data_IF_976176604236
#
_entry.id   IF_976176604236
#
_cell.length_a   1.000
_cell.length_b   1.000
_cell.length_c   1.000
_cell.angle_alpha   90.00
_cell.angle_beta   90.00
_cell.angle_gamma   90.00
#
_symmetry.space_group_name_H-M   'P 1'
#
loop_
_entity.id
_entity.type
_entity.pdbx_description
1 polymer ?
#
# COMPACT_ATOMS: atom_id res chain seq x y z
N UNK A 1 -70.14 -3.94 -20.44
CA UNK A 1 -70.45 -2.89 -19.08
C UNK A 1 -69.04 -2.23 -19.43
N UNK A 2 -68.74 -0.95 -19.36
CA UNK A 2 -67.55 -0.12 -19.09
C UNK A 2 -65.95 -1.16 -18.06
N UNK A 3 -65.29 -0.80 -18.28
CA UNK A 3 -64.27 -1.04 -17.51
C UNK A 3 -64.21 -0.93 -16.03
N UNK A 4 -64.19 -1.03 -15.31
CA UNK A 4 -64.61 -0.17 -13.97
C UNK A 4 -63.18 0.62 -13.79
N UNK A 5 -62.81 1.36 -13.38
CA UNK A 5 -61.34 2.37 -12.89
C UNK A 5 -60.50 1.31 -12.31
N UNK A 6 -61.24 0.48 -11.62
CA UNK A 6 -59.86 0.05 -10.99
C UNK A 6 -59.56 -1.70 -11.70
N UNK A 7 -60.40 -2.10 -12.61
CA UNK A 7 -59.79 -2.80 -13.68
C UNK A 7 -58.59 -2.29 -14.51
N UNK A 8 -58.57 -0.58 -14.79
CA UNK A 8 -57.98 -0.11 -15.99
C UNK A 8 -56.50 -0.06 -15.34
N UNK A 9 -56.56 0.34 -13.79
CA UNK A 9 -54.97 0.78 -12.56
C UNK A 9 -54.75 -0.78 -13.31
N UNK A 10 -55.29 -1.61 -12.82
CA UNK A 10 -54.06 -3.30 -12.74
C UNK A 10 -53.91 -3.78 -13.54
N UNK A 11 -54.42 -3.38 -14.81
CA UNK A 11 -54.32 -3.88 -16.30
C UNK A 11 -53.08 -2.77 -16.71
N UNK A 12 -53.08 -1.88 -16.12
CA UNK A 12 -51.52 -0.68 -16.82
C UNK A 12 -50.37 -1.41 -15.27
N UNK A 13 -50.56 -2.08 -14.74
CA UNK A 13 -49.33 -2.37 -14.03
C UNK A 13 -48.36 -3.35 -14.42
N UNK A 14 -46.75 -2.65 -14.34
CA UNK A 14 -45.80 -3.54 -14.98
C UNK A 14 -45.97 -4.61 -14.11
N UNK A 15 -46.39 -5.48 -13.43
CA UNK A 15 -46.44 -6.50 -12.38
C UNK A 15 -47.71 -7.91 -12.25
N UNK A 16 -47.17 -9.26 -12.10
CA UNK A 16 -48.03 -9.86 -12.84
C UNK A 16 -49.32 -9.79 -11.25
N UNK A 17 -50.30 -9.77 -11.65
CA UNK A 17 -51.22 -9.37 -10.34
C UNK A 17 -52.90 -9.98 -11.01
N UNK A 18 -53.04 -11.33 -10.08
CA UNK A 18 -54.13 -11.82 -10.38
C UNK A 18 -54.72 -12.59 -8.72
N UNK A 19 -56.18 -12.88 -8.97
CA UNK A 19 -57.23 -13.59 -7.63
C UNK A 19 -57.64 -14.51 -7.59
N UNK A 20 -57.73 -15.14 -6.63
CA UNK A 20 -58.74 -16.60 -6.42
C UNK A 20 -59.32 -16.42 -5.64
N UNK A 21 -60.71 -17.15 -5.64
CA UNK A 21 -62.03 -17.08 -4.86
C UNK A 21 -61.10 -18.24 -4.37
N UNK A 22 -61.57 -18.58 -2.76
CA UNK A 22 -60.95 -18.99 -1.50
C UNK A 22 -62.01 -20.40 -1.04
N UNK A 23 -63.14 -20.69 -2.10
CA UNK A 23 -63.83 -21.67 -1.56
C UNK A 23 -63.47 -23.07 -2.63
N UNK A 24 -63.22 -22.62 -3.78
CA UNK A 24 -62.46 -23.53 -4.60
C UNK A 24 -61.18 -22.81 -5.23
N UNK A 25 -60.35 -21.72 -4.98
CA UNK A 25 -59.14 -22.01 -5.65
C UNK A 25 -59.39 -21.52 -6.83
N UNK A 26 -60.49 -21.20 -7.25
CA UNK A 26 -60.23 -20.65 -8.96
C UNK A 26 -59.81 -19.61 -9.21
N UNK A 27 -59.08 -19.47 -10.43
CA UNK A 27 -58.80 -17.76 -10.84
C UNK A 27 -60.18 -17.55 -11.09
N UNK A 28 -60.63 -15.85 -10.59
CA UNK A 28 -61.06 -15.02 -10.65
C UNK A 28 -60.65 -13.60 -11.57
N UNK A 29 -59.64 -13.29 -11.23
CA UNK A 29 -58.72 -12.25 -12.33
C UNK A 29 -57.82 -12.56 -12.43
N UNK A 30 -57.10 -12.21 -13.53
CA UNK A 30 -55.86 -12.08 -14.08
C UNK A 30 -55.68 -11.03 -15.36
N UNK A 31 -54.47 -10.36 -14.89
CA UNK A 31 -54.27 -8.90 -15.47
C UNK A 31 -53.43 -9.41 -16.58
N UNK A 32 -53.20 -8.51 -17.49
CA UNK A 32 -52.39 -8.43 -18.91
C UNK A 32 -50.84 -8.95 -18.69
N UNK A 33 -50.28 -8.47 -17.75
CA UNK A 33 -48.56 -8.62 -17.24
C UNK A 33 -48.63 -9.76 -16.60
N UNK A 34 -49.77 -10.73 -15.83
CA UNK A 34 -49.80 -12.01 -15.60
C UNK A 34 -49.52 -12.60 -17.02
N UNK A 35 -50.67 -12.52 -17.94
CA UNK A 35 -50.38 -13.29 -19.37
C UNK A 35 -48.63 -13.42 -20.35
N UNK A 36 -48.29 -12.12 -20.01
CA UNK A 36 -47.13 -11.95 -20.15
C UNK A 36 -46.14 -12.70 -19.88
N UNK A 37 -46.24 -12.79 -18.12
CA UNK A 37 -45.13 -13.25 -17.43
C UNK A 37 -45.10 -14.84 -17.30
N UNK A 38 -46.26 -15.33 -17.29
CA UNK A 38 -46.43 -16.62 -17.08
C UNK A 38 -46.77 -17.28 -18.61
N UNK A 39 -47.49 -16.69 -19.36
CA UNK A 39 -47.28 -17.42 -20.77
C UNK A 39 -48.86 -17.51 -21.16
N UNK A 40 -50.00 -17.38 -20.41
CA UNK A 40 -50.97 -18.28 -20.12
C UNK A 40 -52.32 -16.82 -20.44
N UNK A 41 -53.02 -16.59 -21.45
CA UNK A 41 -53.85 -16.25 -21.59
C UNK A 41 -54.72 -16.01 -20.41
N UNK A 42 -55.77 -14.99 -20.11
CA UNK A 42 -56.86 -15.26 -19.14
C UNK A 42 -57.80 -15.77 -19.27
N UNK A 43 -58.37 -15.93 -20.71
CA UNK A 43 -59.12 -17.09 -21.24
C UNK A 43 -58.63 -18.54 -20.88
N UNK A 44 -57.08 -18.76 -20.77
CA UNK A 44 -56.90 -20.03 -20.60
C UNK A 44 -56.99 -19.88 -19.03
N UNK A 45 -57.17 -19.27 -18.14
CA UNK A 45 -56.71 -19.27 -16.65
C UNK A 45 -57.69 -19.24 -15.67
N UNK A 46 -58.59 -18.31 -15.88
CA UNK A 46 -59.80 -18.20 -15.42
C UNK A 46 -60.82 -19.26 -15.25
N UNK A 47 -61.51 -19.01 -14.20
CA UNK A 47 -62.07 -20.45 -13.88
C UNK A 47 -61.39 -21.44 -13.67
N UNK A 48 -60.37 -21.62 -13.74
CA UNK A 48 -59.19 -23.00 -13.52
C UNK A 48 -58.73 -22.87 -11.95
N UNK A 49 -57.99 -24.17 -11.82
CA UNK A 49 -57.12 -23.73 -10.52
C UNK A 49 -55.54 -24.17 -10.73
N UNK A 50 -54.87 -23.82 -9.77
CA UNK A 50 -53.15 -23.93 -9.90
C UNK A 50 -52.86 -25.31 -10.56
N UNK A 51 -53.60 -26.42 -10.33
CA UNK A 51 -53.41 -28.01 -11.09
C UNK A 51 -53.57 -27.98 -12.33
N UNK A 52 -54.70 -27.07 -12.93
CA UNK A 52 -55.27 -26.95 -14.21
C UNK A 52 -53.79 -26.61 -15.06
N UNK A 53 -53.51 -25.95 -14.47
CA UNK A 53 -52.22 -24.08 -15.40
C UNK A 53 -50.79 -24.95 -15.13
N UNK A 54 -50.49 -25.08 -14.01
CA UNK A 54 -48.97 -25.98 -13.29
C UNK A 54 -48.38 -26.68 -12.84
N UNK A 55 -47.66 -27.47 -13.43
CA UNK A 55 -46.97 -28.92 -12.50
C UNK A 55 -47.28 -28.93 -11.79
N UNK A 56 -47.88 -30.28 -11.33
CA UNK A 56 -48.51 -30.55 -9.76
C UNK A 56 -47.54 -30.18 -8.59
N UNK A 57 -46.32 -30.30 -8.99
CA UNK A 57 -45.50 -29.98 -7.78
C UNK A 57 -45.36 -28.22 -7.39
N UNK A 58 -45.28 -27.74 -8.54
CA UNK A 58 -45.35 -26.10 -8.34
C UNK A 58 -47.04 -25.60 -7.66
N UNK A 59 -48.02 -26.64 -8.43
CA UNK A 59 -49.55 -26.15 -8.36
C UNK A 59 -49.96 -26.71 -6.49
N UNK A 60 -48.87 -27.72 -6.02
CA UNK A 60 -48.94 -28.25 -4.62
C UNK A 60 -48.25 -27.28 -3.62
N UNK A 61 -47.25 -26.71 -4.27
CA UNK A 61 -46.26 -25.79 -3.20
C UNK A 61 -47.54 -24.19 -3.35
N UNK A 62 -48.44 -23.41 -4.37
CA UNK A 62 -49.15 -22.58 -4.60
C UNK A 62 -50.32 -23.08 -3.80
N UNK A 63 -50.86 -24.09 -3.61
CA UNK A 63 -52.33 -24.20 -2.84
C UNK A 63 -51.37 -24.32 -1.72
N UNK A 64 -50.32 -24.56 -0.68
CA UNK A 64 -49.94 -24.83 0.55
C UNK A 64 -49.77 -23.17 0.54
N UNK A 65 -49.20 -22.40 0.01
CA UNK A 65 -49.08 -20.66 0.44
C UNK A 65 -50.46 -20.18 0.28
N UNK A 66 -51.34 -20.60 -0.40
CA UNK A 66 -52.92 -20.11 -0.84
C UNK A 66 -53.68 -20.50 0.95
N UNK A 67 -53.30 -21.79 1.07
CA UNK A 67 -53.86 -22.66 2.31
C UNK A 67 -53.40 -21.52 3.78
N UNK A 68 -51.52 -21.35 3.86
CA UNK A 68 -51.37 -20.80 4.66
C UNK A 68 -51.75 -18.78 5.18
N UNK A 69 -52.05 -18.46 4.01
CA UNK A 69 -52.72 -17.22 4.06
C UNK A 69 -53.91 -17.34 4.71
N UNK A 70 -54.54 -18.20 4.53
CA UNK A 70 -56.38 -17.90 4.64
C UNK A 70 -56.27 -18.45 6.29
N UNK A 71 -55.22 -19.51 6.87
CA UNK A 71 -55.00 -19.72 8.06
C UNK A 71 -54.22 -18.62 8.70
N UNK A 72 -53.42 -18.00 8.47
CA UNK A 72 -52.89 -17.35 9.25
C UNK A 72 -53.79 -15.85 9.45
N UNK A 73 -54.41 -15.62 8.20
CA UNK A 73 -55.17 -14.16 7.56
C UNK A 73 -54.31 -12.91 7.98
N UNK A 74 -52.64 -13.14 7.18
CA UNK A 74 -51.76 -12.47 7.59
C UNK A 74 -51.01 -12.71 5.48
N UNK A 75 -50.49 -11.27 5.47
CA UNK A 75 -49.49 -11.26 4.07
C UNK A 75 -48.90 -12.45 4.11
N UNK A 76 -48.30 -13.33 3.03
CA UNK A 76 -47.37 -14.19 2.54
C UNK A 76 -46.10 -13.42 2.10
N UNK A 77 -45.36 -13.26 2.47
CA UNK A 77 -44.35 -12.56 1.37
C UNK A 77 -43.05 -13.77 1.27
N UNK A 78 -42.57 -13.74 0.14
CA UNK A 78 -42.38 -14.96 -0.39
C UNK A 78 -40.93 -13.96 -1.03
N UNK A 79 -39.84 -13.61 -1.24
CA UNK A 79 -38.70 -12.87 -1.67
C UNK A 79 -38.43 -13.63 -2.80
N UNK A 80 -38.28 -14.67 -3.13
CA UNK A 80 -37.03 -15.47 -4.20
C UNK A 80 -38.06 -17.03 -3.97
N UNK A 81 -39.39 -17.01 -5.40
CA UNK A 81 -39.87 -18.27 -6.03
C UNK A 81 -39.27 -18.77 -7.19
N UNK A 82 -39.06 -19.71 -7.49
CA UNK A 82 -38.82 -20.33 -8.67
C UNK A 82 -40.31 -21.01 -9.78
N UNK A 83 -39.94 -20.17 -10.86
CA UNK A 83 -41.33 -20.79 -11.35
C UNK A 83 -41.30 -21.06 -12.46
N UNK A 84 -41.77 -21.20 -13.26
CA UNK A 84 -41.63 -21.87 -15.26
C UNK A 84 -42.80 -21.12 -15.93
N UNK A 85 -42.51 -20.17 -16.91
CA UNK A 85 -43.09 -19.51 -18.10
C UNK A 85 -44.04 -21.08 -18.51
N UNK A 86 -45.00 -20.83 -19.75
CA UNK A 86 -45.57 -21.47 -20.85
C UNK A 86 -44.71 -22.31 -21.37
N UNK A 87 -43.53 -21.39 -21.96
CA UNK A 87 -42.27 -22.16 -22.78
C UNK A 87 -41.48 -22.88 -22.05
N UNK A 88 -41.73 -22.93 -20.65
CA UNK A 88 -41.25 -23.84 -19.76
C UNK A 88 -39.25 -23.24 -19.19
N UNK A 89 -39.55 -22.00 -19.69
CA UNK A 89 -38.05 -20.73 -19.07
C UNK A 89 -38.28 -20.50 -17.47
N UNK A 90 -37.25 -20.37 -16.57
CA UNK A 90 -37.45 -20.36 -15.47
C UNK A 90 -37.57 -19.15 -14.94
N UNK A 91 -38.21 -19.03 -14.44
CA UNK A 91 -38.30 -17.51 -13.79
C UNK A 91 -38.37 -16.89 -12.46
N UNK A 92 -37.59 -16.14 -11.99
CA UNK A 92 -37.17 -16.14 -10.48
C UNK A 92 -38.28 -15.06 -9.52
N UNK A 93 -39.53 -15.43 -9.11
CA UNK A 93 -40.33 -14.46 -8.65
C UNK A 93 -40.78 -13.34 -7.37
N UNK A 94 -40.77 -12.27 -6.84
CA UNK A 94 -40.92 -11.94 -5.89
C UNK A 94 -42.15 -12.39 -5.20
N UNK A 95 -42.92 -12.97 -4.77
CA UNK A 95 -44.49 -12.99 -4.41
C UNK A 95 -45.06 -12.56 -3.77
N UNK A 96 -46.15 -11.52 -3.45
CA UNK A 96 -46.89 -11.13 -1.94
C UNK A 96 -48.21 -12.09 -2.38
N UNK A 97 -48.61 -12.77 -1.20
CA UNK A 97 -50.01 -12.93 -1.11
C UNK A 97 -50.96 -12.50 -0.15
N UNK A 98 -52.01 -11.77 -0.84
CA UNK A 98 -52.91 -11.25 0.37
C UNK A 98 -54.29 -11.61 0.70
N UNK A 99 -55.06 -11.70 1.47
CA UNK A 99 -56.38 -11.92 1.97
C UNK A 99 -57.12 -11.15 1.84
N UNK A 100 -58.24 -11.58 1.05
CA UNK A 100 -59.19 -10.30 0.51
C UNK A 100 -60.05 -10.56 1.65
N UNK A 101 -61.00 -9.61 1.96
CA UNK A 101 -62.14 -9.89 3.26
C UNK A 101 -63.43 -8.97 2.33
N UNK A 102 -64.93 -9.57 2.54
CA UNK A 102 -65.86 -8.76 2.33
C UNK A 102 -66.16 -7.93 3.16
N UNK A 103 -67.65 -7.31 3.21
CA UNK A 103 -68.00 -5.88 4.28
C UNK A 103 -67.94 -6.83 5.92
N UNK A 104 -67.97 -8.81 5.53
CA UNK A 104 -68.84 -8.96 6.77
C UNK A 104 -67.24 -9.77 7.29
N UNK A 105 -66.37 -9.27 7.23
CA UNK A 105 -64.73 -9.95 7.54
C UNK A 105 -64.64 -11.15 7.33
N UNK A 106 -65.25 -11.94 6.15
CA UNK A 106 -64.70 -12.71 5.27
C UNK A 106 -63.88 -13.23 4.33
N UNK A 107 -62.78 -14.61 4.50
CA UNK A 107 -62.00 -14.16 2.92
C UNK A 107 -62.49 -14.48 1.92
N UNK A 108 -62.63 -13.68 1.01
CA UNK A 108 -63.62 -13.87 -0.30
C UNK A 108 -62.32 -14.29 -1.09
N UNK A 109 -61.06 -13.72 -1.28
CA UNK A 109 -60.19 -13.79 -2.59
C UNK A 109 -59.20 -13.52 -1.78
N UNK A 110 -57.79 -14.29 -2.23
CA UNK A 110 -56.44 -14.59 -2.12
C UNK A 110 -56.06 -13.80 -3.48
N UNK A 111 -55.33 -12.42 -3.03
CA UNK A 111 -54.75 -11.42 -4.45
C UNK A 111 -53.26 -11.68 -4.14
N UNK A 112 -52.98 -12.33 -5.21
CA UNK A 112 -51.42 -12.56 -5.95
C UNK A 112 -51.01 -11.23 -6.47
N UNK A 113 -49.80 -11.07 -6.29
CA UNK A 113 -48.72 -10.39 -6.68
C UNK A 113 -47.07 -10.44 -6.72
N UNK A 114 -46.68 -10.89 -8.09
CA UNK A 114 -45.68 -11.61 -8.49
C UNK A 114 -44.73 -10.90 -9.70
N UNK A 115 -43.71 -9.77 -9.33
CA UNK A 115 -42.71 -9.75 -9.66
C UNK A 115 -41.86 -10.30 -10.32
N UNK A 116 -41.07 -9.96 -11.71
CA UNK A 116 -40.09 -10.79 -12.25
C UNK A 116 -38.70 -10.10 -11.82
N UNK A 117 -37.74 -11.04 -10.56
CA UNK A 117 -36.54 -10.40 -10.34
C UNK A 117 -35.48 -11.32 -10.86
N UNK A 118 -35.64 -12.07 -11.86
CA UNK A 118 -34.56 -12.86 -12.51
C UNK A 118 -33.53 -11.84 -13.06
N UNK A 119 -33.83 -11.07 -13.87
CA UNK A 119 -32.91 -9.96 -14.74
C UNK A 119 -31.84 -9.24 -13.26
N UNK A 120 -32.55 -8.43 -12.07
CA UNK A 120 -31.92 -8.56 -11.00
C UNK A 120 -31.01 -9.32 -9.89
N UNK A 121 -31.71 -10.55 -9.88
CA UNK A 121 -31.21 -11.30 -9.29
C UNK A 121 -29.78 -11.82 -10.16
N UNK A 122 -29.81 -12.40 -11.17
CA UNK A 122 -28.75 -12.57 -12.33
C UNK A 122 -27.63 -11.23 -12.02
N UNK A 123 -28.41 -10.36 -12.49
CA UNK A 123 -26.83 -9.04 -12.27
C UNK A 123 -26.22 -9.12 -10.75
N UNK A 124 -27.13 -9.00 -9.75
CA UNK A 124 -26.57 -9.10 -8.23
C UNK A 124 -25.57 -10.34 -8.02
N UNK A 125 -26.09 -11.35 -8.54
CA UNK A 125 -24.81 -12.50 -8.52
C UNK A 125 -23.74 -12.38 -8.95
N UNK A 126 -23.47 -11.75 -10.01
CA UNK A 126 -22.66 -11.71 -10.89
C UNK A 126 -21.86 -10.43 -10.83
N UNK A 127 -22.39 -9.60 -9.84
CA UNK A 127 -21.57 -8.22 -9.30
C UNK A 127 -20.83 -9.05 -7.91
N UNK A 128 -21.66 -9.80 -7.56
CA UNK A 128 -21.24 -10.72 -6.18
C UNK A 128 -19.71 -11.50 -6.69
N UNK A 129 -20.09 -11.88 -7.25
CA UNK A 129 -18.75 -12.61 -7.67
C UNK A 129 -17.63 -11.87 -8.55
N UNK A 130 -18.19 -10.90 -9.16
CA UNK A 130 -16.77 -9.86 -9.62
C UNK A 130 -16.42 -9.54 -8.59
N UNK A 131 -16.57 -8.72 -7.33
CA UNK A 131 -16.40 -8.28 -6.47
C UNK A 131 -15.61 -9.28 -5.33
N UNK A 132 -15.46 -10.71 -5.32
CA UNK A 132 -15.16 -11.44 -4.70
C UNK A 132 -14.09 -11.69 -5.51
N UNK A 133 -13.62 -12.23 -6.66
CA UNK A 133 -12.99 -11.99 -7.64
C UNK A 133 -11.81 -10.61 -7.41
N UNK A 134 -12.41 -9.68 -7.26
CA UNK A 134 -11.55 -8.07 -7.37
C UNK A 134 -11.06 -8.51 -6.27
N UNK A 135 -11.60 -8.44 -4.93
CA UNK A 135 -10.35 -8.59 -4.14
C UNK A 135 -9.66 -9.75 -3.54
N UNK A 136 -9.80 -10.50 -4.15
CA UNK A 136 -8.74 -11.65 -4.10
C UNK A 136 -7.70 -10.86 -5.16
N UNK A 137 -8.04 -10.37 -6.03
CA UNK A 137 -6.72 -9.64 -7.41
C UNK A 137 -5.88 -8.86 -6.93
N UNK A 138 -6.80 -7.86 -5.66
CA UNK A 138 -5.97 -6.80 -4.74
C UNK A 138 -5.48 -7.48 -3.46
N UNK A 139 -5.30 -8.59 -3.15
CA UNK A 139 -4.89 -9.29 -1.97
C UNK A 139 -3.80 -9.72 -2.84
N UNK A 140 -3.59 -10.48 -3.82
CA UNK A 140 -2.41 -11.36 -4.56
C UNK A 140 -1.19 -9.53 -4.77
N UNK A 141 -2.02 -8.78 -5.42
CA UNK A 141 -1.28 -7.33 -6.06
C UNK A 141 -0.35 -6.72 -5.24
N UNK A 142 -1.66 -6.76 -3.59
CA UNK A 142 -0.93 -6.13 -2.76
C UNK A 142 0.49 -6.64 -1.64
N UNK A 143 0.49 -8.23 -1.94
CA UNK A 143 1.19 -9.37 -1.35
C UNK A 143 2.74 -9.13 -2.56
N UNK A 144 2.46 -8.98 -3.75
CA UNK A 144 3.44 -8.71 -4.49
C UNK A 144 4.30 -7.38 -4.54
N UNK A 145 3.45 -6.61 -4.63
CA UNK A 145 4.13 -5.26 -3.77
C UNK A 145 4.82 -4.81 -2.69
N UNK A 146 4.14 -6.06 -1.72
CA UNK A 146 4.63 -5.72 -0.86
C UNK A 146 6.39 -6.93 -1.09
N UNK A 147 6.66 -8.13 -1.53
CA UNK A 147 7.97 -8.99 -1.64
C UNK A 147 8.27 -8.24 -2.65
N UNK A 148 8.28 -7.33 -3.46
CA UNK A 148 8.94 -6.76 -4.43
C UNK A 148 9.67 -5.20 -3.12
N UNK A 149 9.28 -4.72 -2.58
CA UNK A 149 9.55 -3.84 -1.70
C UNK A 149 10.28 -4.30 -1.11
N UNK A 150 10.36 -5.35 -0.63
CA UNK A 150 11.39 -6.03 0.90
C UNK A 150 12.80 -6.80 -0.35
N UNK A 151 12.47 -6.71 -2.17
CA UNK A 151 13.37 -7.78 -2.30
C UNK A 151 14.71 -6.22 -2.94
N UNK A 152 14.16 -4.93 -3.51
CA UNK A 152 14.70 -3.47 -3.37
C UNK A 152 15.33 -3.13 -2.17
N UNK A 153 14.90 -3.50 -0.96
CA UNK A 153 15.53 -3.01 -0.06
C UNK A 153 16.68 -3.53 0.39
N UNK A 154 16.14 -5.16 0.53
CA UNK A 154 17.89 -6.55 0.38
C UNK A 154 19.03 -6.07 -0.83
N UNK A 155 18.45 -5.38 -2.08
CA UNK A 155 19.34 -4.95 -3.02
C UNK A 155 19.86 -3.58 -2.69
N UNK A 156 19.23 -2.42 -2.41
CA UNK A 156 20.01 -1.62 -2.27
C UNK A 156 21.06 -2.29 -0.82
N UNK A 157 20.65 -2.94 0.27
CA UNK A 157 21.58 -3.05 1.25
C UNK A 157 22.86 -4.03 0.89
N UNK A 158 22.60 -4.61 -0.30
CA UNK A 158 23.47 -5.40 -1.05
C UNK A 158 24.58 -4.69 -1.69
N UNK A 159 23.76 -3.43 -2.12
CA UNK A 159 24.81 -2.35 -2.80
C UNK A 159 25.88 -1.15 -2.01
N UNK A 160 24.88 -1.42 -0.39
CA UNK A 160 25.56 -1.04 0.89
C UNK A 160 26.84 -1.72 1.20
N UNK A 161 26.47 -2.68 1.73
CA UNK A 161 27.70 -3.82 1.53
C UNK A 161 29.25 -3.95 0.86
N UNK A 162 28.66 -3.90 -0.20
CA UNK A 162 29.40 -4.28 -1.22
C UNK A 162 30.68 -2.52 -1.08
N UNK A 163 30.40 -1.66 -0.83
CA UNK A 163 31.04 -0.23 -0.58
C UNK A 163 31.65 -0.49 0.51
N UNK A 164 30.74 -0.84 1.30
CA UNK A 164 31.14 -1.07 2.92
C UNK A 164 33.13 -1.56 2.98
N UNK A 165 32.57 -2.35 2.46
CA UNK A 165 33.22 -3.83 2.43
C UNK A 165 34.13 -3.42 1.39
N UNK A 166 34.67 -2.41 -0.04
CA UNK A 166 35.92 -1.89 0.20
C UNK A 166 36.46 -0.83 0.53
N UNK A 167 35.28 0.08 1.41
CA UNK A 167 35.97 0.67 2.58
C UNK A 167 36.58 0.81 3.82
N UNK A 168 36.07 -0.53 3.92
CA UNK A 168 36.79 -0.94 5.27
C UNK A 168 37.94 -1.32 4.87
N UNK A 169 38.06 -2.39 3.81
CA UNK A 169 39.54 -3.00 3.16
C UNK A 169 40.38 -1.94 2.57
N UNK A 170 40.57 -0.60 2.61
CA UNK A 170 41.07 0.14 2.43
C UNK A 170 42.17 0.53 3.55
N UNK A 171 41.98 1.59 4.51
CA UNK A 171 42.59 1.61 5.64
C UNK A 171 43.03 0.40 6.32
N UNK A 172 42.43 -1.11 6.23
CA UNK A 172 42.76 -2.23 6.75
C UNK A 172 44.23 -2.62 6.31
N UNK A 173 44.17 -2.71 4.50
CA UNK A 173 45.53 -2.50 3.63
C UNK A 173 46.22 -1.68 4.18
N UNK A 174 45.78 -0.25 4.58
CA UNK A 174 46.92 0.57 4.39
C UNK A 174 47.36 0.46 6.14
N UNK A 175 47.05 0.22 6.98
CA UNK A 175 47.45 -0.26 8.18
C UNK A 175 48.37 -1.38 8.23
N UNK A 176 48.14 -3.01 7.44
CA UNK A 176 48.50 -3.80 7.05
C UNK A 176 50.08 -3.78 6.41
N UNK A 177 50.07 -3.14 5.82
CA UNK A 177 51.46 -2.18 4.92
C UNK A 177 52.09 -1.79 5.78
N UNK A 178 51.42 -0.57 6.41
CA UNK A 178 52.24 -0.02 7.61
C UNK A 178 53.19 -0.80 8.34
N UNK A 179 52.23 -1.82 8.99
CA UNK A 179 52.73 -2.79 10.02
C UNK A 179 53.75 -3.70 9.17
N UNK A 180 53.99 -4.28 8.10
CA UNK A 180 54.56 -5.04 7.55
C UNK A 180 56.05 -4.28 7.26
N UNK A 181 55.68 -2.45 6.62
CA UNK A 181 57.32 -2.10 7.02
C UNK A 181 57.54 -1.98 8.24
N UNK A 182 56.70 -1.52 9.31
CA UNK A 182 57.28 -1.91 10.93
C UNK A 182 57.63 -3.11 11.50
N UNK A 183 57.27 -4.61 11.09
CA UNK A 183 58.21 -5.61 11.25
C UNK A 183 59.45 -5.70 10.25
N UNK A 184 59.88 -5.32 8.80
CA UNK A 184 60.83 -5.57 8.21
C UNK A 184 61.91 -4.45 9.46
N UNK A 185 61.34 -3.42 9.12
CA UNK A 185 62.54 -2.09 9.97
C UNK A 185 62.87 -2.68 11.65
N UNK A 186 62.10 -3.39 12.34
CA UNK A 186 62.73 -4.24 13.31
C UNK A 186 63.23 -5.03 13.51
N UNK A 187 63.52 -6.15 12.07
CA UNK A 187 64.56 -7.04 11.83
C UNK A 187 65.46 -6.21 11.44
N UNK A 188 65.88 -5.34 10.84
CA UNK A 188 67.09 -4.54 9.79
C UNK A 188 67.62 -3.76 10.98
N UNK A 189 66.65 -3.15 12.09
CA UNK A 189 67.24 -2.47 13.03
C UNK A 189 67.99 -3.75 14.17
N UNK A 190 67.32 -4.68 14.19
CA UNK A 190 67.83 -6.15 15.55
C UNK A 190 69.40 -6.56 14.91
N UNK A 191 69.56 -6.49 13.50
CA UNK A 191 70.89 -7.17 12.81
C UNK A 191 71.77 -6.15 13.18
N UNK A 192 71.55 -4.79 12.50
CA UNK A 192 72.12 -3.34 12.93
C UNK A 192 72.83 -3.45 14.32
N UNK A 193 71.79 -3.72 15.45
CA UNK A 193 72.32 -3.39 16.88
C UNK A 193 73.11 -5.16 17.26
N UNK A 194 72.84 -6.19 16.82
CA UNK A 194 73.59 -7.46 17.12
C UNK A 194 75.14 -7.67 16.26
N UNK A 195 75.23 -6.38 15.42
CA UNK A 195 76.24 -6.76 14.56
C UNK A 195 77.29 -5.44 15.29
N UNK A 196 77.08 -4.91 16.68
CA UNK A 196 77.73 -3.83 16.77
C UNK A 196 78.07 -2.37 16.25
N UNK A 197 77.59 -2.80 15.04
CA UNK A 197 77.66 -1.49 13.72
C UNK A 197 76.60 -0.28 13.82
N UNK A 198 75.51 -0.44 14.94
CA UNK A 198 75.08 0.82 15.02
C UNK A 198 75.25 2.25 15.54
N UNK A 199 74.87 3.24 14.43
CA UNK A 199 74.91 4.65 14.57
C UNK A 199 73.88 5.20 15.58
N UNK A 200 74.19 6.46 16.31
CA UNK A 200 72.86 7.21 16.60
C UNK A 200 71.59 7.95 15.33
N UNK A 201 72.51 8.13 14.68
CA UNK A 201 71.47 8.45 13.50
C UNK A 201 70.65 7.16 12.85
N UNK A 202 70.75 5.82 13.24
CA UNK A 202 70.15 4.71 12.97
C UNK A 202 69.14 4.21 13.52
N UNK A 203 69.35 4.68 14.87
CA UNK A 203 68.32 5.05 16.22
C UNK A 203 67.13 5.63 16.01
N UNK A 204 67.90 7.13 15.71
CA UNK A 204 66.61 8.25 15.71
C UNK A 204 65.85 7.82 14.27
N UNK A 205 66.56 7.33 13.31
CA UNK A 205 65.62 6.84 12.12
C UNK A 205 64.51 5.79 12.29
N UNK A 206 65.33 5.03 13.31
CA UNK A 206 64.19 4.02 13.34
C UNK A 206 62.99 4.03 14.30
N UNK A 207 63.39 4.95 15.47
CA UNK A 207 62.45 5.54 16.56
C UNK A 207 61.50 6.53 15.53
N UNK A 208 61.65 7.10 14.29
CA UNK A 208 60.73 8.45 13.73
C UNK A 208 60.46 7.57 12.91
N UNK A 209 60.47 6.35 12.03
CA UNK A 209 59.65 5.25 11.33
C UNK A 209 58.71 4.49 12.53
N UNK A 210 59.32 3.72 13.44
CA UNK A 210 58.29 3.14 14.26
C UNK A 210 56.91 4.24 14.86
N UNK A 211 57.37 5.64 15.10
CA UNK A 211 56.24 6.71 15.38
C UNK A 211 55.38 7.17 14.13
N UNK A 212 55.91 7.05 13.34
CA UNK A 212 55.28 7.38 11.99
C UNK A 212 54.05 6.36 11.83
N UNK A 213 54.90 5.10 11.45
CA UNK A 213 54.11 3.54 11.11
C UNK A 213 53.11 3.32 12.27
N UNK A 214 52.85 3.52 13.34
CA UNK A 214 52.20 3.57 14.50
C UNK A 214 51.35 4.30 14.34
N UNK A 215 51.09 5.54 13.84
CA UNK A 215 50.33 6.59 13.44
C UNK A 215 49.54 6.57 12.19
N UNK A 216 50.33 5.61 11.71
CA UNK A 216 49.10 5.64 10.17
C UNK A 216 48.40 4.54 10.58
N UNK A 217 49.38 3.35 11.33
CA UNK A 217 48.13 2.06 11.98
C UNK A 217 47.10 2.46 12.58
N UNK A 218 47.42 3.15 13.46
CA UNK A 218 45.84 3.49 14.69
C UNK A 218 45.06 4.49 14.06
N UNK A 219 45.43 5.62 13.09
CA UNK A 219 44.39 6.27 12.61
C UNK A 219 43.33 5.51 11.91
N UNK A 220 44.06 4.30 11.15
CA UNK A 220 43.23 3.55 9.81
C UNK A 220 42.73 2.74 10.12
N UNK A 221 43.16 2.11 11.52
CA UNK A 221 42.40 1.20 12.25
C UNK A 221 41.22 1.72 13.02
N UNK A 222 40.92 3.09 13.49
CA UNK A 222 40.01 3.75 14.26
C UNK A 222 39.01 4.28 13.14
N UNK A 223 39.42 4.61 12.17
CA UNK A 223 38.87 4.92 10.44
C UNK A 223 37.88 3.06 10.21
N UNK A 224 38.26 2.40 10.57
CA UNK A 224 37.96 1.33 9.93
C UNK A 224 36.93 0.77 11.05
N UNK A 225 36.88 0.89 12.42
CA UNK A 225 35.99 0.78 13.54
C UNK A 225 34.88 1.62 13.12
N UNK A 226 35.52 2.89 13.13
CA UNK A 226 34.18 4.02 12.81
C UNK A 226 33.04 3.69 11.90
N UNK A 227 33.72 3.18 11.00
CA UNK A 227 33.02 2.56 9.53
C UNK A 227 32.32 1.45 10.11
N UNK A 228 32.67 0.40 10.74
CA UNK A 228 31.46 -0.76 11.11
C UNK A 228 30.67 -0.49 12.12
N UNK A 229 31.23 0.94 12.95
CA UNK A 229 29.97 0.80 14.18
C UNK A 229 28.83 1.78 13.18
N UNK A 230 29.18 2.85 12.16
CA UNK A 230 28.16 3.26 11.24
C UNK A 230 27.41 2.61 10.51
N UNK A 231 28.23 1.43 10.02
CA UNK A 231 27.08 0.57 9.01
C UNK A 231 26.35 -0.18 9.86
N UNK A 232 26.54 -0.63 10.93
CA UNK A 232 26.24 -1.77 11.97
C UNK A 232 24.81 -1.13 12.47
N UNK A 233 24.93 0.40 13.07
CA UNK A 233 23.88 1.46 13.28
C UNK A 233 22.77 1.26 11.76
N UNK A 234 22.92 1.48 11.00
CA UNK A 234 22.14 1.67 9.56
C UNK A 234 21.33 0.21 9.20
N UNK A 235 22.32 -0.52 9.26
CA UNK A 235 21.89 -2.31 8.98
C UNK A 235 21.20 -2.58 9.67
N UNK A 236 21.22 -2.05 11.18
CA UNK A 236 20.21 -3.24 12.41
C UNK A 236 18.88 -2.01 12.39
N UNK A 237 19.10 -0.43 12.34
CA UNK A 237 17.96 0.30 12.40
C UNK A 237 17.02 0.17 11.01
N UNK A 238 17.56 0.23 9.97
CA UNK A 238 17.05 -0.79 8.57
C UNK A 238 16.43 -1.39 8.27
N UNK A 239 16.37 -2.71 9.75
CA UNK A 239 15.69 -4.50 9.70
C UNK A 239 14.89 -3.88 10.86
N UNK A 240 15.17 -2.79 12.11
CA UNK A 240 14.46 -3.15 13.33
C UNK A 240 13.51 -1.85 12.80
N UNK A 241 11.90 -2.62 13.36
CA UNK A 241 10.87 -0.91 13.37
C UNK A 241 10.37 -1.47 14.68
N UNK A 242 11.31 -1.24 15.70
CA UNK A 242 11.39 -0.69 17.25
C UNK A 242 11.14 1.14 17.44
N UNK A 243 10.53 1.65 18.14
CA UNK A 243 10.34 2.77 18.20
C UNK A 243 11.40 3.09 19.75
N UNK A 244 12.25 4.33 19.55
CA UNK A 244 13.11 4.41 20.37
C UNK A 244 13.29 5.88 20.41
N UNK A 245 13.80 6.36 21.51
CA UNK A 245 14.01 7.96 21.98
C UNK A 245 15.48 7.80 21.49
N UNK A 246 16.03 9.09 20.30
CA UNK A 246 17.68 9.39 20.09
C UNK A 246 17.28 10.90 19.73
N UNK A 247 18.47 11.10 19.67
CA UNK A 247 19.11 12.31 18.85
C UNK A 247 19.04 12.89 17.44
N UNK A 248 18.14 13.34 17.03
CA UNK A 248 17.82 13.54 15.74
C UNK A 248 19.00 14.03 14.95
N UNK A 249 19.78 14.95 14.99
CA UNK A 249 20.46 15.65 14.40
C UNK A 249 21.68 14.98 14.22
N UNK A 250 22.32 14.25 15.16
CA UNK A 250 23.52 13.59 14.98
C UNK A 250 23.30 11.75 14.37
N UNK A 251 21.88 11.57 14.66
CA UNK A 251 21.48 10.34 13.77
C UNK A 251 21.63 10.66 12.21
N UNK A 252 21.07 11.56 11.90
CA UNK A 252 21.52 12.05 10.57
C UNK A 252 22.60 12.48 10.64
N UNK A 253 23.71 12.52 10.43
CA UNK A 253 25.04 13.05 10.78
C UNK A 253 25.34 11.71 10.62
N UNK A 254 25.21 10.28 11.45
CA UNK A 254 25.55 9.02 11.20
C UNK A 254 25.40 8.32 10.04
N UNK A 255 23.95 8.66 9.60
CA UNK A 255 23.38 8.45 8.20
C UNK A 255 24.22 9.16 7.13
N UNK A 256 24.81 10.29 7.26
CA UNK A 256 25.03 10.90 5.78
C UNK A 256 26.80 10.09 5.74
N UNK A 257 27.14 10.19 7.51
CA UNK A 257 28.73 9.57 7.05
C UNK A 257 28.87 8.17 6.75
N UNK A 258 28.09 7.76 6.68
CA UNK A 258 27.31 6.55 6.07
C UNK A 258 27.71 6.18 4.59
N UNK A 259 27.08 7.49 3.76
CA UNK A 259 26.56 7.73 2.58
C UNK A 259 27.95 8.66 1.89
N UNK A 260 28.73 8.87 2.70
CA UNK A 260 29.94 10.06 2.15
C UNK A 260 30.78 9.23 0.94
N UNK A 261 31.01 7.60 1.09
CA UNK A 261 31.65 6.84 0.01
C UNK A 261 31.16 7.37 -1.70
N UNK A 262 29.77 7.44 -1.59
CA UNK A 262 29.02 7.35 -2.81
C UNK A 262 29.18 9.64 -3.23
N UNK A 263 29.27 10.42 -2.06
CA UNK A 263 29.01 11.75 -2.39
C UNK A 263 30.35 11.91 -2.42
N UNK A 264 31.73 11.11 -2.19
CA UNK A 264 33.01 11.91 -2.78
C UNK A 264 33.50 11.84 -3.84
N UNK A 265 33.20 10.55 -4.53
CA UNK A 265 33.14 10.62 -5.68
C UNK A 265 33.02 11.65 -6.54
N UNK A 266 31.78 12.08 -6.32
CA UNK A 266 31.11 13.36 -6.86
C UNK A 266 31.01 14.67 -6.83
N UNK A 267 32.12 15.58 -5.90
CA UNK A 267 32.82 16.81 -5.52
C UNK A 267 31.38 17.29 -4.49
N UNK A 268 30.47 16.36 -3.53
CA UNK A 268 29.32 17.17 -3.52
C UNK A 268 29.56 17.14 -2.05
N UNK A 269 28.84 18.61 -1.41
CA UNK A 269 29.03 19.04 0.22
C UNK A 269 27.33 18.43 0.64
N UNK A 270 27.99 17.92 1.73
CA UNK A 270 26.71 17.38 2.43
C UNK A 270 26.53 18.36 3.84
N UNK A 271 25.35 19.19 4.53
CA UNK A 271 25.25 19.93 5.71
C UNK A 271 24.44 19.63 6.37
N UNK A 272 24.48 19.42 7.54
CA UNK A 272 23.15 19.61 8.45
C UNK A 272 22.96 20.60 9.54
N UNK A 273 21.95 21.07 9.47
CA UNK A 273 21.72 22.25 10.56
C UNK A 273 20.53 22.00 10.84
N UNK A 274 20.49 22.45 12.28
CA UNK A 274 19.60 22.35 13.50
C UNK A 274 19.91 22.31 14.83
N UNK A 275 19.58 22.07 16.13
CA UNK A 275 19.31 21.64 17.26
C UNK A 275 20.07 20.44 17.50
N UNK A 276 21.21 19.93 17.80
CA UNK A 276 21.76 18.49 18.59
C UNK A 276 20.86 18.11 19.51
N UNK A 277 20.12 19.09 20.40
CA UNK A 277 19.48 18.59 21.42
C UNK A 277 18.05 18.06 21.02
N UNK A 278 17.72 17.84 19.69
CA UNK A 278 16.25 18.00 19.11
C UNK A 278 16.38 16.33 19.46
N UNK A 279 15.49 15.31 20.17
CA UNK A 279 15.42 14.23 20.71
C UNK A 279 13.52 13.92 20.12
N UNK A 280 13.64 12.57 19.50
CA UNK A 280 12.72 12.10 18.87
C UNK A 280 12.33 10.18 19.15
N UNK A 281 11.02 10.48 19.50
CA UNK A 281 10.50 9.08 20.44
C UNK A 281 9.95 8.70 19.21
N UNK A 282 10.62 8.04 18.03
CA UNK A 282 10.45 7.20 16.82
C UNK A 282 10.83 6.27 15.86
N UNK A 283 11.07 5.81 15.08
CA UNK A 283 11.48 4.36 14.55
C UNK A 283 13.10 5.15 13.49
N UNK A 284 14.46 5.12 14.06
CA UNK A 284 15.31 5.44 13.76
C UNK A 284 15.60 5.29 12.08
N UNK A 285 15.26 4.02 11.90
CA UNK A 285 15.62 3.36 10.54
C UNK A 285 14.68 4.01 9.30
N UNK A 286 13.66 4.72 9.54
CA UNK A 286 12.63 5.26 8.71
C UNK A 286 13.39 6.56 8.42
N UNK A 287 13.85 7.39 9.36
CA UNK A 287 14.67 8.45 9.18
C UNK A 287 15.92 8.21 8.31
N UNK A 288 16.50 7.17 8.98
CA UNK A 288 17.70 6.39 7.86
C UNK A 288 17.50 6.20 6.61
N UNK A 289 16.42 5.83 6.29
CA UNK A 289 15.86 5.30 4.73
C UNK A 289 15.60 6.47 4.20
N UNK A 290 14.83 7.60 4.68
CA UNK A 290 14.49 8.89 3.94
C UNK A 290 15.52 9.52 3.34
N UNK A 291 16.01 9.46 4.56
CA UNK A 291 17.83 10.51 4.19
C UNK A 291 18.39 9.91 3.04
N UNK A 292 18.68 8.74 3.05
CA UNK A 292 19.32 7.80 2.24
C UNK A 292 18.56 8.20 0.59
N UNK A 293 17.62 8.13 0.68
CA UNK A 293 16.75 7.86 -0.76
C UNK A 293 16.63 9.51 -1.05
N UNK A 294 16.47 10.41 -0.43
CA UNK A 294 16.77 11.62 -0.78
C UNK A 294 18.66 11.89 -1.51
N UNK A 295 19.22 11.53 -0.69
CA UNK A 295 20.71 11.43 -0.88
C UNK A 295 20.90 11.30 -2.35
N UNK A 296 20.74 9.12 -2.54
CA UNK A 296 20.93 8.74 -3.65
C UNK A 296 19.89 9.52 -4.69
N UNK A 297 18.79 10.04 -4.53
CA UNK A 297 18.26 10.44 -5.50
C UNK A 297 18.84 11.86 -6.22
N UNK A 298 19.38 13.14 -5.69
CA UNK A 298 19.86 14.03 -5.76
C UNK A 298 21.35 13.86 -6.70
N UNK A 299 21.98 12.26 -5.97
CA UNK A 299 23.22 11.33 -6.98
C UNK A 299 23.15 11.09 -8.43
N UNK A 300 22.02 10.30 -8.44
CA UNK A 300 21.23 10.12 -9.76
C UNK A 300 20.63 10.70 -10.53
N UNK A 301 20.15 12.10 -10.20
CA UNK A 301 18.78 12.85 -10.67
C UNK A 301 19.14 14.12 -10.77
N UNK A 302 19.61 14.52 -9.53
CA UNK A 302 20.04 16.29 -9.54
C UNK A 302 20.94 16.81 -10.84
N UNK A 303 22.32 16.18 -10.63
CA UNK A 303 23.57 16.01 -10.64
C UNK A 303 23.84 15.32 -12.04
N UNK A 304 25.00 15.75 -12.50
CA UNK A 304 25.81 15.10 -13.26
C UNK A 304 27.60 14.42 -12.98
N UNK A 305 28.08 13.66 -13.64
CA UNK A 305 28.99 12.92 -12.69
C UNK A 305 30.24 14.07 -12.11
N UNK A 306 30.50 14.83 -13.04
CA UNK A 306 31.71 16.24 -12.88
C UNK A 306 31.44 17.53 -11.72
N UNK A 307 29.52 17.48 -11.56
CA UNK A 307 28.60 18.63 -10.75
C UNK A 307 29.52 18.74 -9.29
N UNK A 308 29.74 20.05 -9.07
CA UNK A 308 29.62 20.37 -7.35
C UNK A 308 28.38 20.75 -7.05
N UNK A 309 27.71 19.59 -6.18
CA UNK A 309 26.37 20.31 -5.31
C UNK A 309 26.33 20.20 -3.97
N UNK A 310 25.35 21.01 -3.31
CA UNK A 310 25.09 21.39 -2.40
C UNK A 310 23.82 20.49 -1.80
N UNK A 311 24.30 19.33 -0.92
CA UNK A 311 22.93 19.03 -0.04
C UNK A 311 22.99 18.99 1.32
N UNK A 312 22.03 19.96 1.38
CA UNK A 312 21.42 20.64 2.88
C UNK A 312 20.73 19.81 3.28
N UNK A 313 20.44 19.65 4.80
CA UNK A 313 19.35 18.92 5.79
C UNK A 313 19.09 20.00 6.83
N UNK A 314 17.80 20.52 7.14
CA UNK A 314 17.61 21.60 7.82
C UNK A 314 16.32 21.16 9.17
N UNK A 315 16.64 21.07 10.19
CA UNK A 315 15.97 20.65 11.19
C UNK A 315 15.28 21.68 12.52
N UNK A 316 13.72 21.34 12.48
CA UNK A 316 13.26 22.58 12.93
C UNK A 316 12.47 22.08 13.61
N UNK A 317 12.00 22.02 15.72
CA UNK A 317 11.17 21.63 16.24
C UNK A 317 10.07 23.01 16.43
N UNK A 318 9.05 23.02 16.26
CA UNK A 318 8.12 23.53 16.71
C UNK A 318 6.84 22.86 17.26
N UNK A 319 6.52 23.07 19.26
CA UNK A 319 5.40 22.49 20.04
C UNK A 319 6.26 20.84 19.60
N UNK A 320 4.97 20.23 18.77
CA UNK A 320 5.27 18.76 19.06
C UNK A 320 5.01 17.98 17.43
N UNK A 321 5.74 19.10 16.64
CA UNK A 321 5.93 18.58 15.46
C UNK A 321 7.62 19.17 15.26
N UNK A 322 8.53 17.93 14.42
CA UNK A 322 9.62 18.49 14.12
C UNK A 322 9.36 18.13 12.39
N UNK A 323 9.91 19.51 12.15
CA UNK A 323 9.94 19.66 10.54
C UNK A 323 11.71 19.31 9.83
N UNK A 324 12.03 18.41 9.07
CA UNK A 324 12.99 18.26 8.26
C UNK A 324 12.83 18.76 7.05
N UNK A 325 13.84 19.77 6.87
CA UNK A 325 13.87 19.91 4.77
C UNK A 325 14.93 19.67 4.68
N UNK A 326 14.42 18.98 3.37
CA UNK A 326 15.81 18.40 2.47
C UNK A 326 16.12 19.46 1.28
N UNK A 327 17.28 20.01 0.88
CA UNK A 327 17.55 20.74 0.17
C UNK A 327 18.45 20.12 -1.26
N UNK A 328 18.59 20.23 -2.51
CA UNK A 328 19.49 20.05 -3.29
C UNK A 328 19.97 21.40 -4.34
N UNK A 329 20.60 21.54 -4.66
CA UNK A 329 20.80 22.83 -6.07
C UNK A 329 21.03 22.01 -7.12
N UNK A 330 20.44 21.09 -7.66
CA UNK A 330 20.60 20.15 -9.01
C UNK A 330 19.77 20.52 -10.00
N UNK A 331 19.35 20.14 -10.88
CA UNK A 331 18.88 20.35 -12.55
C UNK A 331 17.24 20.57 -12.01
N UNK A 332 17.16 20.30 -10.58
CA UNK A 332 15.47 20.49 -10.20
C UNK A 332 14.61 19.43 -11.08
N UNK A 333 13.02 19.69 -10.61
CA UNK A 333 11.72 18.35 -11.32
C UNK A 333 11.59 19.22 -11.98
N UNK A 334 10.92 19.35 -13.49
CA UNK A 334 10.31 19.10 -14.31
C UNK A 334 8.58 19.50 -13.56
N UNK A 335 7.88 20.63 -13.21
CA UNK A 335 6.12 20.73 -13.17
C UNK A 335 5.60 19.58 -13.34
N UNK A 336 5.19 19.12 -14.78
CA UNK A 336 5.02 17.74 -15.28
C UNK A 336 5.05 16.34 -14.62
N UNK A 337 6.39 16.85 -13.98
CA UNK A 337 6.64 15.44 -13.07
C UNK A 337 6.04 15.27 -11.56
N UNK A 338 6.58 16.53 -11.06
CA UNK A 338 6.11 16.66 -9.51
C UNK A 338 5.32 16.20 -9.14
N UNK A 339 3.83 15.75 -9.97
CA UNK A 339 2.50 15.08 -8.92
C UNK A 339 3.01 13.53 -9.48
N UNK A 340 3.91 13.37 -10.11
CA UNK A 340 3.77 11.53 -10.11
C UNK A 340 5.33 11.29 -9.67
N UNK A 341 6.18 11.90 -8.76
CA UNK A 341 7.59 11.71 -7.99
C UNK A 341 7.20 10.64 -7.05
N UNK A 342 5.95 10.70 -6.48
CA UNK A 342 5.52 9.52 -5.31
C UNK A 342 4.69 8.64 -5.90
N UNK A 343 4.57 8.42 -7.33
CA UNK A 343 3.87 7.40 -7.36
C UNK A 343 5.01 5.76 -7.67
N UNK A 344 4.50 4.71 -7.86
CA UNK A 344 5.68 3.88 -7.71
C UNK A 344 5.97 3.44 -8.95
N UNK A 345 7.15 3.16 -9.46
CA UNK A 345 7.86 2.94 -9.90
C UNK A 345 8.38 4.47 -11.51
N UNK A 346 7.71 4.92 -10.92
CA UNK A 346 8.16 6.33 -11.83
C UNK A 346 9.43 7.04 -11.46
N UNK A 347 10.01 7.51 -12.53
CA UNK A 347 11.84 7.34 -12.77
C UNK A 347 11.91 8.02 -14.46
N UNK A 348 12.84 9.24 -14.31
CA UNK A 348 13.14 9.79 -15.03
C UNK A 348 14.78 9.37 -15.57
N UNK A 349 15.56 8.64 -14.75
CA UNK A 349 16.62 7.61 -15.26
C UNK A 349 16.38 6.28 -15.60
N UNK A 350 15.52 5.63 -16.05
CA UNK A 350 15.24 4.26 -15.72
C UNK A 350 16.24 3.43 -16.82
N UNK A 351 16.96 2.32 -15.70
CA UNK A 351 18.29 1.47 -16.45
C UNK A 351 19.01 2.10 -15.73
N UNK A 352 19.34 3.65 -15.92
CA UNK A 352 20.87 4.20 -14.70
C UNK A 352 21.16 3.91 -13.35
N UNK A 353 20.33 2.77 -12.88
CA UNK A 353 20.37 3.34 -11.65
C UNK A 353 19.09 3.57 -10.73
N UNK A 354 18.08 4.72 -11.71
CA UNK A 354 16.81 4.97 -10.97
C UNK A 354 15.60 4.24 -11.07
N UNK A 355 15.48 2.91 -10.02
CA UNK A 355 14.39 2.52 -9.30
C UNK A 355 12.79 2.72 -9.53
N UNK A 356 13.00 4.06 -9.50
CA UNK A 356 11.63 4.94 -8.99
C UNK A 356 10.41 4.41 -7.90
N UNK A 357 11.09 3.35 -7.05
CA UNK A 357 10.84 3.28 -5.87
C UNK A 357 11.06 4.15 -4.61
N UNK A 358 11.98 4.82 -4.76
CA UNK A 358 12.81 5.37 -3.52
C UNK A 358 12.09 7.00 -3.24
N UNK A 359 10.96 7.59 -4.04
CA UNK A 359 10.09 8.82 -3.04
C UNK A 359 9.10 7.90 -3.39
N UNK A 360 8.34 6.88 -3.55
CA UNK A 360 7.36 6.04 -3.39
C UNK A 360 7.02 5.56 -1.63
N UNK A 361 8.65 5.07 -1.37
CA UNK A 361 9.14 4.54 -0.18
C UNK A 361 8.89 5.74 0.80
N UNK A 362 9.48 6.98 0.45
CA UNK A 362 9.46 8.11 1.22
C UNK A 362 8.25 8.68 1.84
N UNK A 363 7.63 8.84 0.98
CA UNK A 363 5.63 8.98 0.92
C UNK A 363 5.44 7.97 1.87
N UNK A 364 5.33 6.83 2.26
CA UNK A 364 5.05 5.80 2.55
C UNK A 364 5.10 5.40 4.37
N UNK A 365 6.84 6.16 4.09
CA UNK A 365 7.03 5.86 5.37
C UNK A 365 7.11 7.44 6.33
N UNK A 366 7.10 8.72 5.91
CA UNK A 366 6.33 10.02 6.21
C UNK A 366 4.68 10.09 6.52
N UNK A 367 4.38 9.74 5.66
CA UNK A 367 2.51 9.13 6.05
C UNK A 367 1.51 8.64 6.51
N UNK A 368 2.49 6.96 6.25
CA UNK A 368 1.50 5.78 6.76
C UNK A 368 2.66 5.29 8.25
N UNK A 369 3.90 5.04 8.46
CA UNK A 369 4.55 4.94 9.62
C UNK A 369 4.64 6.10 10.05
N UNK A 370 5.23 7.50 10.06
CA UNK A 370 5.32 7.99 10.81
C UNK A 370 4.38 9.05 11.37
N UNK A 371 3.12 8.83 10.39
CA UNK A 371 1.73 9.98 10.47
C UNK A 371 2.00 11.53 10.09
N UNK A 372 3.07 11.70 9.48
CA UNK A 372 3.36 13.11 9.03
C UNK A 372 3.64 13.52 7.55
N UNK A 373 3.50 14.32 6.91
CA UNK A 373 3.02 14.65 5.59
C UNK A 373 4.79 15.37 5.35
N UNK A 374 4.61 15.20 3.60
CA UNK A 374 5.65 15.39 2.76
C UNK A 374 4.96 16.45 1.42
N UNK A 375 5.80 17.74 1.83
CA UNK A 375 5.65 18.38 0.08
C UNK A 375 6.99 18.15 -0.57
N UNK A 376 6.68 18.74 -1.87
CA UNK A 376 8.03 18.76 -3.05
C UNK A 376 7.93 20.42 -3.82
N UNK A 377 8.90 21.34 -3.43
CA UNK A 377 9.14 22.67 -4.30
C UNK A 377 10.30 22.26 -5.06
N UNK A 378 9.75 22.53 -6.13
CA UNK A 378 11.13 22.16 -7.37
C UNK A 378 11.35 23.47 -8.24
N UNK A 379 12.22 23.72 -8.90
CA UNK A 379 12.32 24.81 -10.29
C UNK A 379 13.54 24.22 -10.89
N UNK A 380 13.76 23.99 -12.26
CA UNK A 380 14.12 23.62 -13.05
C UNK A 380 15.42 24.41 -13.31
N UNK A 381 17.05 23.99 -12.80
CA UNK A 381 18.19 24.80 -12.83
C UNK A 381 18.03 25.29 -11.57
N UNK A 382 17.72 25.38 -10.44
CA UNK A 382 17.62 25.91 -9.46
C UNK A 382 18.04 24.88 -7.86
N UNK A 383 17.21 23.87 -8.54
CA UNK A 383 17.28 22.63 -7.20
C UNK A 383 15.83 22.00 -6.55
N UNK A 384 16.05 21.13 -5.85
CA UNK A 384 14.51 20.65 -5.07
C UNK A 384 14.99 20.84 -3.62
N UNK A 385 13.45 21.11 -3.40
CA UNK A 385 13.45 21.73 -1.21
C UNK A 385 12.20 20.42 -1.60
N UNK A 386 12.29 19.40 -0.06
CA UNK A 386 11.32 18.21 0.40
C UNK A 386 11.42 18.95 1.64
N UNK A 387 10.04 18.95 2.47
CA UNK A 387 9.65 19.80 3.56
C UNK A 387 8.81 18.18 3.93
N UNK A 388 9.66 17.87 5.38
CA UNK A 388 8.35 16.85 6.25
C UNK A 388 8.23 17.33 7.25
N UNK A 389 6.70 17.17 8.04
CA UNK A 389 5.87 17.64 8.91
C UNK A 389 5.88 16.54 9.98
N UNK A 390 6.33 16.20 11.02
CA UNK A 390 6.32 15.00 11.52
C UNK A 390 5.39 14.82 12.87
N UNK A 391 4.90 14.29 13.39
CA UNK A 391 4.44 14.48 14.51
C UNK A 391 4.96 13.78 15.62
N UNK A 392 5.97 14.05 16.57
CA UNK A 392 6.53 13.54 17.40
C UNK A 392 5.61 13.13 19.31
N UNK A 393 5.53 11.67 19.55
CA UNK A 393 4.79 11.59 20.71
C UNK A 393 5.34 12.06 21.95
N UNK A 394 5.08 12.77 22.58
CA UNK A 394 4.61 13.32 24.10
C UNK A 394 6.12 13.56 24.48
N UNK A 395 6.80 14.33 25.01
CA UNK A 395 7.54 14.33 26.23
C UNK A 395 6.85 15.68 27.16
N UNK A 396 6.94 14.30 28.10
CA UNK A 396 6.43 15.00 29.93
C UNK A 396 7.78 15.90 30.53
#
# INVERSE_FOLDING_TARGET
MPITLFEQIVESLPTAVFAKETESFRFVFWNGFSGKLFGYSKDEVLNKTDYDIFPAELADRYRQNDIKVLETRELLDIPEEISHSASGESIILHRREIPIYDEEGSTCYLLVISEDITEQKNAHDSLTIANEAWQDTLGILRESQSKLIEAQKMASLGGLVAGIAHEINTPIGIGVTAASLLDQKISEFQQLYNSAKMKRSDLEKFLDTVAQSGSIISSNLDRAADLVRGFKQVAVDQSSEEKRVFALVPYLEDVILSLRPKLKRLKHNTKIVGDKAIEVESYPGAFSQIATNFIMNSIIHAYDDEDEGNIVFETHLDGREVTVEYTDDGRGIPPENLTKIFEPFFTTKRGDGGSGLGMHIVYNLVTQKLGGSINCESTVGIGTKFTLKLPIANFK
#
